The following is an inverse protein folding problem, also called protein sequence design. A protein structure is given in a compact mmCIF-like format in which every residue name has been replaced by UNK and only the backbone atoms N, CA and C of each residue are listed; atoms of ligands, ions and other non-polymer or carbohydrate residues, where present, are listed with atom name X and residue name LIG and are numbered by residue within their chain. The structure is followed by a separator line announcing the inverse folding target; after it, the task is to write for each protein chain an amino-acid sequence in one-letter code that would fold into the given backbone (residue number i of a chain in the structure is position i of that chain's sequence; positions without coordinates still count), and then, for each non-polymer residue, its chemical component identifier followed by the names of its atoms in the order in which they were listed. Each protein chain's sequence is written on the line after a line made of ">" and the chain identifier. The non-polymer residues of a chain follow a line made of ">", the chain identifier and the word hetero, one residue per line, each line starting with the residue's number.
data_IF_444519595843
#
_entry.id   IF_444519595843
#
_cell.length_a   1.000
_cell.length_b   1.000
_cell.length_c   1.000
_cell.angle_alpha   90.00
_cell.angle_beta   90.00
_cell.angle_gamma   90.00
#
_symmetry.space_group_name_H-M   'P 1'
#
loop_
_entity.id
_entity.type
_entity.pdbx_description
1 polymer ?
#
# COMPACT_ATOMS: atom_id res chain seq x y z
N UNK A 1 -4.40 39.71 -24.37
CA UNK A 1 -3.14 38.65 -23.83
C UNK A 1 -3.78 38.23 -22.50
N UNK A 2 -3.31 39.26 -21.37
CA UNK A 2 -2.51 38.31 -20.24
C UNK A 2 -4.07 37.35 -19.95
N UNK A 3 -4.96 37.59 -20.03
CA UNK A 3 -6.09 36.67 -19.36
C UNK A 3 -6.14 35.66 -19.95
N UNK A 4 -5.74 35.35 -20.97
CA UNK A 4 -5.85 33.99 -21.13
C UNK A 4 -4.70 32.86 -20.90
N UNK A 5 -3.62 33.37 -20.42
CA UNK A 5 -2.32 33.05 -19.88
C UNK A 5 -3.01 32.35 -18.31
N UNK A 6 -3.50 33.50 -17.98
CA UNK A 6 -3.88 33.45 -16.44
C UNK A 6 -4.80 31.84 -16.13
N UNK A 7 -5.80 32.45 -17.01
CA UNK A 7 -7.09 31.04 -17.31
C UNK A 7 -6.26 29.53 -17.25
N UNK A 8 -5.27 29.65 -17.93
CA UNK A 8 -4.28 28.47 -18.76
C UNK A 8 -4.00 27.45 -17.58
N UNK A 9 -2.31 29.04 -16.63
CA UNK A 9 -2.02 28.74 -15.37
C UNK A 9 -3.04 28.06 -14.70
N UNK A 10 -4.29 28.76 -14.19
CA UNK A 10 -5.48 28.08 -13.51
C UNK A 10 -5.47 26.61 -13.74
N UNK A 11 -6.04 26.10 -14.65
CA UNK A 11 -6.17 25.19 -15.42
C UNK A 11 -5.36 23.92 -15.05
N UNK A 12 -4.02 24.42 -15.19
CA UNK A 12 -3.06 23.30 -15.52
C UNK A 12 -2.92 23.39 -14.12
N UNK A 13 -2.66 24.20 -13.03
CA UNK A 13 -2.97 24.07 -11.62
C UNK A 13 -3.43 23.21 -10.87
N UNK A 14 -4.94 23.43 -11.31
CA UNK A 14 -6.02 22.93 -10.67
C UNK A 14 -5.87 21.35 -11.05
N UNK A 15 -5.61 20.74 -12.58
CA UNK A 15 -5.58 19.14 -12.98
C UNK A 15 -4.06 18.64 -11.81
N UNK A 16 -2.91 19.71 -12.32
CA UNK A 16 -1.91 19.01 -10.92
C UNK A 16 -1.68 18.79 -10.02
N UNK A 17 -2.66 19.50 -8.99
CA UNK A 17 -3.28 19.13 -7.71
C UNK A 17 -4.44 18.01 -7.79
N UNK A 18 -5.05 17.88 -8.53
CA UNK A 18 -6.43 16.98 -8.82
C UNK A 18 -5.39 15.82 -8.72
N UNK A 19 -4.72 15.40 -9.78
CA UNK A 19 -3.68 14.09 -10.21
C UNK A 19 -2.98 13.59 -8.93
N UNK A 20 -1.92 15.03 -7.98
CA UNK A 20 -1.58 14.49 -7.07
C UNK A 20 -2.20 14.15 -5.63
N UNK A 21 -3.17 14.55 -5.65
CA UNK A 21 -3.85 14.42 -4.82
C UNK A 21 -4.62 13.17 -5.12
N UNK A 22 -5.15 12.74 -5.85
CA UNK A 22 -5.42 10.92 -6.23
C UNK A 22 -4.65 10.56 -6.48
N UNK A 23 -3.48 10.45 -6.59
CA UNK A 23 -2.09 9.82 -6.24
C UNK A 23 -1.45 9.24 -4.80
N UNK A 24 -1.74 10.59 -4.38
CA UNK A 24 -1.53 10.24 -3.11
C UNK A 24 -2.80 9.59 -1.76
N UNK A 25 -4.06 9.88 -2.55
CA UNK A 25 -5.17 8.72 -1.96
C UNK A 25 -4.86 7.21 -2.16
N UNK A 26 -4.30 7.40 -3.65
CA UNK A 26 -4.19 5.61 -3.85
C UNK A 26 -2.74 5.10 -3.17
N UNK A 27 -1.81 6.21 -2.78
CA UNK A 27 -0.87 5.52 -2.03
C UNK A 27 -1.28 5.33 -0.84
N UNK A 28 -1.74 5.84 0.14
CA UNK A 28 -2.60 5.94 1.61
C UNK A 28 -3.52 4.46 0.92
N UNK A 29 -3.79 4.50 0.61
CA UNK A 29 -5.04 2.98 0.54
C UNK A 29 -3.87 1.47 0.18
N UNK A 30 -2.98 2.04 -0.93
CA UNK A 30 -2.18 0.69 -0.84
C UNK A 30 -0.88 0.58 0.52
N UNK A 31 -0.93 1.64 1.04
CA UNK A 31 -0.05 1.63 2.51
C UNK A 31 -0.89 1.38 3.54
N UNK A 32 -2.03 1.22 3.55
CA UNK A 32 -3.12 0.79 4.16
C UNK A 32 -3.38 -0.76 3.84
N UNK A 33 -3.67 -1.00 2.99
CA UNK A 33 -3.82 -2.29 2.60
C UNK A 33 -2.97 -3.82 3.15
N UNK A 34 -1.51 -2.54 2.71
CA UNK A 34 -0.50 -3.59 2.97
C UNK A 34 -0.70 -3.71 4.67
N UNK A 35 -0.37 -2.82 5.61
CA UNK A 35 -0.61 -3.02 6.93
C UNK A 35 -1.43 -3.88 7.27
N UNK A 36 -2.48 -3.62 7.05
CA UNK A 36 -3.82 -4.69 7.76
C UNK A 36 -3.20 -6.01 7.11
N UNK A 37 -2.71 -5.86 5.98
CA UNK A 37 -2.47 -7.81 5.57
C UNK A 37 -1.01 -8.28 6.54
N UNK A 38 -0.33 -7.31 6.96
CA UNK A 38 1.19 -7.53 7.24
C UNK A 38 0.37 -7.81 9.19
N UNK A 39 -0.56 -6.78 9.68
CA UNK A 39 -0.65 -7.17 10.58
C UNK A 39 -1.51 -8.34 11.08
N UNK A 40 -2.48 -8.73 10.12
CA UNK A 40 -3.34 -9.92 10.01
C UNK A 40 -2.42 -11.20 10.01
N UNK A 41 -1.08 -10.96 9.51
CA UNK A 41 -0.31 -12.11 8.85
C UNK A 41 0.56 -12.77 10.27
N UNK A 42 0.79 -11.50 10.99
CA UNK A 42 1.85 -11.48 12.07
C UNK A 42 0.65 -12.00 13.14
N UNK A 43 -0.13 -11.73 13.04
CA UNK A 43 -1.11 -12.48 14.66
C UNK A 43 -1.37 -13.76 14.11
N UNK A 44 -1.61 -14.18 13.03
CA UNK A 44 -2.04 -15.60 13.17
C UNK A 44 -0.65 -16.50 12.92
N UNK A 45 0.48 -15.95 12.66
CA UNK A 45 1.83 -16.42 13.00
C UNK A 45 1.47 -16.49 14.50
N UNK A 46 1.90 -15.52 15.39
CA UNK A 46 2.08 -15.79 16.61
C UNK A 46 0.88 -16.74 17.48
N UNK A 47 -0.32 -16.95 17.07
CA UNK A 47 -1.33 -17.37 17.17
C UNK A 47 -1.36 -19.54 17.06
N UNK A 48 -0.22 -19.35 15.69
CA UNK A 48 -0.45 -20.74 15.19
C UNK A 48 0.94 -21.50 15.30
N UNK A 49 2.13 -20.92 16.08
CA UNK A 49 3.09 -21.17 16.12
C UNK A 49 4.09 -21.34 14.79
N UNK A 50 3.63 -20.51 13.86
CA UNK A 50 4.42 -20.39 12.52
C UNK A 50 3.80 -21.57 11.20
N UNK A 51 2.16 -21.51 11.57
CA UNK A 51 1.78 -22.04 10.92
C UNK A 51 0.85 -21.31 9.62
N UNK A 52 1.47 -21.46 8.44
CA UNK A 52 0.74 -20.38 7.60
C UNK A 52 0.32 -20.94 6.27
N UNK A 53 -1.09 -20.73 5.77
CA UNK A 53 -1.77 -21.17 5.09
C UNK A 53 -1.30 -20.73 3.25
N UNK A 54 -1.35 -20.87 2.11
CA UNK A 54 -1.18 -20.01 0.82
C UNK A 54 -1.41 -19.20 0.54
N UNK A 55 -2.91 -19.01 1.41
CA UNK A 55 -4.08 -18.01 0.87
C UNK A 55 -3.52 -16.77 1.78
N UNK A 56 -3.38 -16.87 2.91
CA UNK A 56 -2.54 -15.94 3.73
C UNK A 56 -1.15 -15.01 3.21
N UNK A 57 -0.11 -16.42 2.44
CA UNK A 57 0.93 -15.76 1.72
C UNK A 57 0.43 -14.76 0.68
N UNK A 58 -0.67 -15.54 -0.43
CA UNK A 58 -1.37 -14.87 -1.35
C UNK A 58 -1.99 -13.36 -0.92
N UNK A 59 -2.71 -13.37 -0.20
CA UNK A 59 -2.79 -11.94 0.69
C UNK A 59 -2.06 -11.02 0.75
N UNK A 60 -1.06 -11.28 1.15
CA UNK A 60 0.03 -10.63 1.71
C UNK A 60 1.13 -10.12 -0.19
N UNK A 61 0.86 -11.35 -0.97
CA UNK A 61 1.47 -10.80 -2.53
C UNK A 61 0.65 -9.52 -3.09
N UNK A 62 -0.60 -10.16 -2.92
CA UNK A 62 -1.64 -8.84 -3.11
C UNK A 62 -1.65 -7.45 -3.04
N UNK A 63 -1.41 -7.31 -1.66
CA UNK A 63 -1.23 -6.15 -0.85
C UNK A 63 0.44 -5.50 -1.23
N UNK A 64 1.32 -6.49 -2.36
CA UNK A 64 2.14 -5.76 -2.80
C UNK A 64 3.40 -5.69 -1.75
N UNK A 65 3.63 -6.92 -0.50
CA UNK A 65 3.94 -7.44 0.11
C UNK A 65 5.37 -8.30 -0.87
N UNK A 66 6.59 -8.14 -0.77
CA UNK A 66 7.94 -8.41 -1.26
C UNK A 66 7.60 -9.81 -0.81
N UNK A 67 8.08 -11.23 -1.28
CA UNK A 67 8.63 -12.06 -0.83
C UNK A 67 9.51 -12.45 0.16
N UNK A 68 10.86 -11.68 0.09
CA UNK A 68 11.96 -11.35 0.59
C UNK A 68 11.14 -11.09 2.43
N UNK A 69 10.26 -9.99 1.93
CA UNK A 69 9.66 -9.13 3.41
C UNK A 69 8.80 -10.11 4.23
N UNK A 70 7.98 -11.34 3.15
CA UNK A 70 7.02 -12.32 3.77
C UNK A 70 8.36 -13.27 4.28
N UNK A 71 9.13 -13.85 4.31
CA UNK A 71 10.49 -14.45 4.10
C UNK A 71 11.01 -14.44 5.72
N UNK A 72 11.00 -12.84 5.93
CA UNK A 72 11.49 -11.91 7.42
C UNK A 72 10.07 -11.65 8.34
N UNK A 73 9.35 -11.83 7.87
CA UNK A 73 7.97 -12.01 9.05
C UNK A 73 7.66 -13.05 9.70
N UNK A 74 7.56 -14.41 8.66
CA UNK A 74 7.84 -15.54 8.95
C UNK A 74 8.99 -16.05 9.94
N UNK A 75 10.35 -15.85 9.75
CA UNK A 75 11.18 -15.90 10.54
C UNK A 75 11.07 -15.41 11.99
N UNK A 76 10.91 -14.15 11.83
CA UNK A 76 10.98 -12.61 12.66
C UNK A 76 9.55 -13.28 13.68
N UNK A 77 8.80 -14.17 13.48
CA UNK A 77 6.94 -13.94 14.49
C UNK A 77 6.76 -15.32 14.37
N UNK A 78 7.50 -16.37 13.47
CA UNK A 78 6.85 -18.08 13.59
C UNK A 78 8.05 -18.85 14.24
N UNK A 79 7.81 -18.57 15.76
CA UNK A 79 8.37 -19.14 16.43
C UNK A 79 7.30 -20.21 17.30
#
# INVERSE_FOLDING_TARGET
>A
MLEQDEQSVEKITRRYFVAKKDKVTELRDTYRLRSVAIKRFTERLTKTGGFVDEAEIESLRTAGVGEDEIKALVEAYGA
#
